data_IF_181326762590
#
_entry.id   IF_181326762590
#
_cell.length_a   1.000
_cell.length_b   1.000
_cell.length_c   1.000
_cell.angle_alpha   90.00
_cell.angle_beta   90.00
_cell.angle_gamma   90.00
#
_symmetry.space_group_name_H-M   'P 1'
#
loop_
_entity.id
_entity.type
_entity.pdbx_description
1 polymer ?
#
# COMPACT_ATOMS: atom_id res chain seq x y z
N UNK A 1 -45.70 10.79 12.61
CA UNK A 1 -45.61 10.44 11.07
C UNK A 1 -44.44 12.01 10.89
N UNK A 2 -43.37 11.87 11.79
CA UNK A 2 -41.77 10.38 11.67
C UNK A 2 -40.77 11.57 11.05
N UNK A 3 -40.67 12.47 11.46
CA UNK A 3 -38.70 12.97 11.54
C UNK A 3 -38.26 11.83 11.85
N UNK A 4 -38.32 10.63 12.57
CA UNK A 4 -37.00 9.89 12.61
C UNK A 4 -37.02 8.68 11.15
N UNK A 5 -37.75 8.84 10.47
CA UNK A 5 -37.59 8.07 9.05
C UNK A 5 -36.54 9.15 8.26
N UNK A 6 -36.46 10.19 8.13
CA UNK A 6 -35.38 11.23 7.01
C UNK A 6 -33.68 10.79 8.33
N UNK A 7 -33.75 10.91 9.43
CA UNK A 7 -32.80 10.70 10.12
C UNK A 7 -32.16 9.13 10.07
N UNK A 8 -33.04 8.34 9.85
CA UNK A 8 -32.13 6.89 9.16
C UNK A 8 -31.69 6.62 7.72
N UNK A 9 -32.21 7.25 6.82
CA UNK A 9 -31.66 7.41 5.35
C UNK A 9 -29.93 7.98 5.27
N UNK A 10 -29.54 8.92 6.03
CA UNK A 10 -28.40 9.68 5.63
C UNK A 10 -27.28 8.66 6.32
N UNK A 11 -27.43 7.93 7.32
CA UNK A 11 -26.58 6.90 7.65
C UNK A 11 -25.59 5.76 6.77
N UNK A 12 -26.72 5.22 6.46
CA UNK A 12 -27.12 4.28 4.93
C UNK A 12 -25.87 4.75 3.65
N UNK A 13 -25.95 5.82 3.22
CA UNK A 13 -25.65 7.06 2.19
C UNK A 13 -23.90 7.34 2.62
N UNK A 14 -23.59 7.45 3.40
CA UNK A 14 -22.32 7.49 4.20
C UNK A 14 -21.40 5.95 4.47
N UNK A 15 -22.28 5.22 4.46
CA UNK A 15 -21.49 3.37 4.36
C UNK A 15 -21.09 2.94 2.81
N UNK A 16 -21.93 3.51 2.26
CA UNK A 16 -21.66 4.04 0.53
C UNK A 16 -20.31 4.39 0.29
N UNK A 17 -20.35 5.43 0.92
CA UNK A 17 -19.17 6.15 0.44
C UNK A 17 -18.06 6.03 1.41
N UNK A 18 -17.58 5.78 2.02
CA UNK A 18 -16.36 4.66 2.84
C UNK A 18 -16.38 3.29 2.21
N UNK A 19 -17.28 2.63 1.59
CA UNK A 19 -16.89 1.40 0.80
C UNK A 19 -16.75 1.71 -0.32
N UNK A 20 -16.82 2.37 -1.23
CA UNK A 20 -15.72 3.74 -2.14
C UNK A 20 -14.69 3.23 -2.13
N UNK A 21 -13.53 4.01 -0.96
CA UNK A 21 -12.47 3.28 -0.63
C UNK A 21 -12.51 1.95 -0.60
N UNK A 22 -13.42 1.18 -0.75
CA UNK A 22 -12.97 -0.01 -0.25
C UNK A 22 -13.69 -1.20 -1.40
N UNK A 23 -13.91 -0.60 -2.65
CA UNK A 23 -13.50 -1.29 -3.59
C UNK A 23 -14.18 -0.07 -4.77
N UNK A 24 -13.53 0.99 -5.67
CA UNK A 24 -13.78 1.52 -6.88
C UNK A 24 -13.61 0.61 -8.23
N UNK A 25 -13.74 0.82 -8.98
CA UNK A 25 -13.78 0.22 -9.98
C UNK A 25 -12.07 0.08 -10.72
N UNK A 26 -11.69 -0.94 -10.68
CA UNK A 26 -10.70 -1.79 -11.42
C UNK A 26 -9.26 -0.91 -10.96
N UNK A 27 -7.92 -2.46 -11.52
CA UNK A 27 -6.70 -2.40 -11.62
C UNK A 27 -6.89 -0.88 -12.68
N UNK A 28 -7.58 0.15 -12.88
CA UNK A 28 -7.37 1.03 -13.87
C UNK A 28 -7.20 2.55 -13.25
N UNK A 29 -6.86 2.57 -12.07
CA UNK A 29 -7.26 4.10 -11.61
C UNK A 29 -5.51 4.35 -11.44
N UNK A 30 -5.66 5.01 -12.02
CA UNK A 30 -3.50 5.88 -12.62
C UNK A 30 -2.98 6.09 -11.43
N UNK A 31 -1.83 4.68 -11.18
CA UNK A 31 -0.90 5.11 -9.68
C UNK A 31 -0.12 6.28 -10.00
N UNK A 32 0.17 7.05 -11.29
CA UNK A 32 0.72 8.46 -11.67
C UNK A 32 0.50 9.56 -10.45
N UNK A 33 -0.68 9.23 -9.72
CA UNK A 33 -0.73 10.63 -8.97
C UNK A 33 -0.25 9.91 -7.58
N UNK A 34 0.71 9.32 -7.37
CA UNK A 34 1.44 8.91 -6.27
C UNK A 34 2.64 9.99 -6.29
N UNK A 35 3.16 10.00 -7.12
CA UNK A 35 4.38 11.07 -7.76
C UNK A 35 3.93 12.23 -6.97
N UNK A 36 3.00 12.47 -6.93
CA UNK A 36 2.15 13.94 -6.42
C UNK A 36 3.00 14.03 -4.81
N UNK A 37 2.80 15.09 -4.71
CA UNK A 37 2.74 15.55 -3.33
C UNK A 37 1.53 15.15 -2.28
N UNK A 38 1.70 14.23 -1.10
CA UNK A 38 0.17 13.87 -0.50
C UNK A 38 -0.69 15.33 0.04
N UNK A 39 -2.09 14.70 -0.13
CA UNK A 39 -2.86 15.85 0.80
C UNK A 39 -2.52 16.15 2.01
N UNK A 40 -2.48 17.21 2.68
CA UNK A 40 -2.17 17.61 3.83
C UNK A 40 -3.11 17.28 4.41
N UNK A 41 -2.11 16.42 5.91
CA UNK A 41 -3.21 15.92 6.65
C UNK A 41 -4.00 17.42 7.52
N UNK A 42 -5.33 16.63 8.22
CA UNK A 42 -5.60 17.94 8.74
C UNK A 42 -5.43 18.30 10.48
N UNK A 43 -4.99 19.64 10.73
CA UNK A 43 -4.48 19.91 11.84
C UNK A 43 -5.33 19.85 12.52
N UNK A 44 -5.39 19.00 13.62
CA UNK A 44 -6.65 18.86 14.24
C UNK A 44 -5.45 18.80 16.16
N UNK A 45 -6.42 19.61 17.10
CA UNK A 45 -5.48 19.62 18.19
C UNK A 45 -5.55 18.14 19.25
N UNK A 46 -4.62 18.00 19.63
CA UNK A 46 -3.79 16.56 20.28
C UNK A 46 -5.33 15.78 21.06
N UNK A 47 -5.52 16.81 21.60
CA UNK A 47 -7.18 16.38 23.05
C UNK A 47 -8.29 16.13 21.83
N UNK A 48 -8.37 16.22 20.45
CA UNK A 48 -9.24 15.87 20.03
C UNK A 48 -9.23 15.13 18.95
N UNK A 49 -8.22 14.13 18.71
CA UNK A 49 -7.89 12.70 18.52
C UNK A 49 -8.47 11.10 19.64
N UNK A 50 -9.29 10.50 18.48
CA UNK A 50 -9.42 9.09 19.43
C UNK A 50 -8.31 8.44 19.96
N UNK A 51 -8.05 8.19 19.29
CA UNK A 51 -6.53 7.35 19.58
C UNK A 51 -5.34 7.75 20.56
N UNK A 52 -4.69 7.41 21.40
CA UNK A 52 -3.78 8.08 22.25
C UNK A 52 -2.53 7.70 21.47
N UNK A 53 -1.28 8.13 21.75
CA UNK A 53 0.11 7.50 21.58
C UNK A 53 0.76 6.69 22.18
N UNK A 54 0.22 5.97 22.97
CA UNK A 54 0.69 4.24 23.60
C UNK A 54 -0.58 3.31 22.64
N UNK A 55 -1.38 3.61 22.14
CA UNK A 55 -1.91 2.83 21.25
C UNK A 55 -1.81 2.70 19.80
N UNK A 56 -1.15 3.85 19.61
CA UNK A 56 -0.34 3.85 18.16
C UNK A 56 0.89 3.27 18.64
N UNK A 57 1.25 2.90 19.12
CA UNK A 57 2.94 1.97 19.69
C UNK A 57 2.49 0.65 19.67
N UNK A 58 1.53 0.44 20.42
CA UNK A 58 1.04 -1.03 20.19
C UNK A 58 0.83 -1.50 19.32
N UNK A 59 -0.34 -0.45 18.16
CA UNK A 59 -0.58 -1.19 17.10
C UNK A 59 0.69 -1.67 15.61
N UNK A 60 1.65 -0.33 16.31
CA UNK A 60 3.08 -0.47 15.44
C UNK A 60 4.13 -1.95 16.04
N UNK A 61 3.73 -1.91 17.40
CA UNK A 61 4.19 -3.50 17.67
C UNK A 61 4.23 -4.75 17.37
N UNK A 62 2.29 -4.61 17.13
CA UNK A 62 1.47 -5.82 17.05
C UNK A 62 1.84 -6.00 15.45
N UNK A 63 2.07 -4.92 14.56
CA UNK A 63 2.36 -4.95 13.36
C UNK A 63 3.74 -5.89 12.99
N UNK A 64 4.59 -5.07 13.21
CA UNK A 64 5.84 -5.71 13.44
C UNK A 64 6.09 -7.17 13.52
N UNK A 65 5.38 -7.46 14.81
CA UNK A 65 5.25 -8.79 15.05
C UNK A 65 4.41 -10.13 13.93
N UNK A 66 3.82 -9.38 13.40
CA UNK A 66 2.51 -9.68 12.38
C UNK A 66 3.88 -10.28 11.10
N UNK A 67 4.52 -8.96 11.26
CA UNK A 67 5.55 -9.24 10.00
C UNK A 67 6.69 -10.59 10.06
N UNK A 68 7.34 -10.78 11.47
CA UNK A 68 8.45 -11.58 11.94
C UNK A 68 7.28 -12.71 11.84
N UNK A 69 6.57 -12.93 11.54
CA UNK A 69 5.62 -14.38 12.29
C UNK A 69 5.60 -14.92 11.00
N UNK A 70 6.51 -16.20 11.42
CA UNK A 70 6.90 -17.54 10.28
C UNK A 70 5.90 -18.12 10.57
N UNK A 71 5.69 -18.27 9.04
CA UNK A 71 5.01 -19.07 8.10
C UNK A 71 5.06 -20.44 8.75
N UNK A 72 5.86 -21.44 9.42
CA UNK A 72 5.71 -22.65 10.04
C UNK A 72 4.24 -23.07 10.48
N UNK A 73 3.50 -21.92 10.82
CA UNK A 73 2.21 -22.38 11.63
C UNK A 73 1.43 -22.26 9.85
N UNK A 74 0.97 -23.08 9.36
CA UNK A 74 0.12 -23.68 7.94
C UNK A 74 -1.76 -23.15 8.08
N UNK A 75 -2.06 -22.61 9.45
CA UNK A 75 -3.17 -22.53 9.82
C UNK A 75 -4.26 -21.57 8.97
N UNK A 76 -3.41 -20.68 8.44
CA UNK A 76 -4.11 -19.27 7.81
C UNK A 76 -4.50 -18.31 8.93
N UNK A 77 -4.23 -19.04 10.31
CA UNK A 77 -4.48 -17.64 11.28
C UNK A 77 -3.69 -16.26 10.67
N UNK A 78 -2.47 -16.36 10.39
CA UNK A 78 -2.03 -15.15 10.38
C UNK A 78 -2.56 -14.30 9.40
N UNK A 79 -3.42 -15.02 8.07
CA UNK A 79 -3.67 -13.70 7.40
C UNK A 79 -4.73 -13.15 7.95
N UNK A 80 -5.92 -13.99 8.55
CA UNK A 80 -7.06 -13.35 9.42
C UNK A 80 -6.67 -12.23 10.48
N UNK A 81 -5.50 -12.58 11.30
CA UNK A 81 -4.57 -12.05 12.13
C UNK A 81 -4.60 -10.33 10.92
N UNK A 82 -3.57 -10.22 10.19
CA UNK A 82 -3.41 -9.25 9.82
C UNK A 82 -4.22 -8.89 8.92
N UNK A 83 -5.50 -9.02 8.34
CA UNK A 83 -6.65 -8.30 7.65
C UNK A 83 -7.38 -7.63 8.92
N UNK A 84 -7.95 -8.61 10.05
CA UNK A 84 -8.47 -7.91 11.23
C UNK A 84 -7.83 -6.75 11.60
N UNK A 85 -6.19 -6.68 12.14
CA UNK A 85 -5.46 -5.81 12.42
C UNK A 85 -5.29 -4.51 11.59
N UNK A 86 -5.69 -4.45 10.12
CA UNK A 86 -5.84 -3.65 8.64
C UNK A 86 -7.17 -2.98 8.99
N UNK A 87 -8.18 -3.73 9.02
CA UNK A 87 -9.30 -3.04 9.62
C UNK A 87 -9.56 -2.39 10.34
N UNK A 88 -9.07 -2.73 11.54
CA UNK A 88 -9.25 -1.92 12.47
C UNK A 88 -8.46 -0.98 12.85
N UNK A 89 -7.30 -0.09 12.17
CA UNK A 89 -6.56 0.50 11.91
C UNK A 89 -7.04 1.80 10.38
N UNK A 90 -8.21 0.97 9.66
CA UNK A 90 -8.71 1.86 8.71
C UNK A 90 -9.83 2.28 9.57
N UNK A 91 -10.69 1.31 10.09
CA UNK A 91 -11.31 2.33 11.52
C UNK A 91 -11.06 3.43 11.88
N UNK A 92 -9.55 3.23 12.14
CA UNK A 92 -9.12 4.49 13.38
C UNK A 92 -8.66 5.63 12.99
N UNK A 93 -8.57 5.44 11.54
CA UNK A 93 -8.57 6.73 10.11
C UNK A 93 -9.86 7.01 9.47
N UNK A 94 -10.82 6.94 10.36
CA UNK A 94 -12.09 7.49 9.24
C UNK A 94 -12.32 8.85 10.64
N UNK A 95 -12.25 8.74 11.94
CA UNK A 95 -12.00 9.73 12.75
C UNK A 95 -11.00 10.60 12.63
N UNK A 96 -10.75 11.89 12.31
CA UNK A 96 -9.83 12.56 12.23
C UNK A 96 -8.66 12.75 12.94
N UNK A 97 -7.71 12.34 13.14
CA UNK A 97 -6.87 12.37 13.98
C UNK A 97 -5.59 13.48 13.79
N UNK A 98 -5.05 13.78 14.85
CA UNK A 98 -3.38 14.87 14.70
C UNK A 98 -2.70 14.02 13.49
N UNK A 99 -2.00 15.25 13.06
CA UNK A 99 -1.09 14.74 11.74
C UNK A 99 -0.03 13.51 12.33
N UNK A 100 0.56 13.80 13.35
CA UNK A 100 1.74 12.88 13.24
C UNK A 100 1.13 11.75 13.47
N UNK A 101 -0.04 11.52 14.59
CA UNK A 101 -0.60 10.08 14.83
C UNK A 101 -0.93 9.33 13.56
N UNK A 102 -1.82 10.49 12.68
CA UNK A 102 -2.47 9.29 11.39
C UNK A 102 -1.12 9.56 10.42
N UNK A 103 -0.43 10.10 10.44
CA UNK A 103 1.06 9.61 9.45
C UNK A 103 1.16 8.07 9.98
N UNK A 104 1.39 8.01 11.24
CA UNK A 104 2.23 6.82 11.67
C UNK A 104 1.01 5.69 11.34
N UNK A 105 -0.25 6.05 11.49
CA UNK A 105 -1.06 4.69 11.43
C UNK A 105 -1.19 4.53 9.65
N UNK A 106 -1.15 5.93 9.58
CA UNK A 106 -0.91 5.91 7.48
C UNK A 106 -0.13 4.12 7.23
N UNK A 107 1.52 4.76 7.87
CA UNK A 107 2.56 3.86 7.75
C UNK A 107 2.07 2.23 8.16
N UNK A 108 1.83 2.48 9.21
CA UNK A 108 1.31 0.69 9.79
C UNK A 108 0.40 0.06 8.64
N UNK A 109 -1.12 0.84 8.42
CA UNK A 109 -1.67 0.57 7.21
C UNK A 109 -1.56 -0.18 5.91
N UNK A 110 -0.17 1.24 5.45
CA UNK A 110 0.36 0.39 4.20
C UNK A 110 1.31 -1.03 4.31
N UNK A 111 1.97 -0.93 5.93
CA UNK A 111 2.67 -1.94 6.40
C UNK A 111 1.67 -3.41 6.04
N UNK A 112 0.37 -3.48 7.05
CA UNK A 112 0.06 -4.62 7.31
C UNK A 112 -0.74 -5.31 5.27
N UNK A 113 -1.39 -4.24 4.93
CA UNK A 113 -1.51 -3.82 3.34
C UNK A 113 -0.66 -4.68 2.30
N UNK A 114 0.13 -4.38 2.72
CA UNK A 114 1.60 -4.84 1.55
C UNK A 114 1.50 -6.53 2.11
N UNK A 115 1.61 -6.96 3.53
CA UNK A 115 1.86 -8.18 4.00
C UNK A 115 0.47 -8.68 3.45
N UNK A 116 -0.80 -8.65 3.62
CA UNK A 116 -1.91 -8.86 2.94
C UNK A 116 -1.50 -9.24 1.94
N UNK A 117 -0.95 -8.16 0.60
CA UNK A 117 -0.61 -8.45 -0.75
C UNK A 117 0.21 -9.59 -0.99
N UNK A 118 1.33 -9.82 -0.17
CA UNK A 118 2.18 -10.58 -0.22
C UNK A 118 1.57 -11.99 0.01
N UNK A 119 1.13 -12.23 1.04
CA UNK A 119 -0.02 -13.38 1.31
C UNK A 119 -0.66 -13.62 0.10
N UNK A 120 -1.61 -12.90 -0.17
CA UNK A 120 -2.56 -13.20 -1.31
C UNK A 120 -1.63 -13.35 -2.77
N UNK A 121 -0.19 -12.50 -3.12
CA UNK A 121 0.26 -13.49 -4.36
C UNK A 121 1.11 -15.34 -3.72
N UNK A 122 1.49 -15.51 -2.98
CA UNK A 122 2.12 -16.42 -2.74
C UNK A 122 0.96 -17.64 -2.53
N UNK A 123 -0.09 -16.65 -2.20
CA UNK A 123 -1.52 -17.80 -2.76
C UNK A 123 -2.03 -18.20 -4.05
N UNK A 124 -1.46 -17.47 -4.81
CA UNK A 124 -1.95 -17.61 -6.35
C UNK A 124 -2.97 -16.64 -6.76
N UNK A 125 -3.56 -15.83 -5.68
CA UNK A 125 -4.46 -14.83 -5.68
C UNK A 125 -4.55 -13.62 -6.00
N UNK A 126 -3.86 -13.61 -7.51
CA UNK A 126 -3.26 -12.39 -8.32
C UNK A 126 -4.04 -10.88 -7.93
N UNK A 127 -5.33 -10.89 -8.14
CA UNK A 127 -5.87 -9.91 -8.19
C UNK A 127 -6.31 -8.99 -7.02
N UNK A 128 -6.28 -10.17 -6.03
CA UNK A 128 -6.53 -9.71 -4.21
C UNK A 128 -5.55 -9.06 -4.19
N UNK A 129 -3.88 -10.17 -4.35
CA UNK A 129 -3.21 -9.16 -4.13
C UNK A 129 -2.50 -7.84 -4.94
N UNK A 130 -2.84 -7.61 -5.93
CA UNK A 130 -2.90 -6.38 -6.50
C UNK A 130 -3.71 -4.72 -5.55
N UNK A 131 -4.94 -5.80 -5.66
CA UNK A 131 -5.80 -4.51 -4.46
C UNK A 131 -5.42 -4.39 -3.05
N UNK A 132 -4.73 -5.48 -2.88
CA UNK A 132 -3.93 -4.37 -1.64
C UNK A 132 -2.85 -4.19 -1.58
N UNK A 133 -1.81 -4.03 -2.70
CA UNK A 133 -0.62 -3.45 -3.14
C UNK A 133 -0.89 -1.96 -3.18
N UNK A 134 -2.38 -1.42 -4.43
CA UNK A 134 -2.43 -0.35 -4.53
C UNK A 134 -2.94 0.37 -3.14
N UNK A 135 -3.46 -0.33 -2.09
CA UNK A 135 -4.10 0.22 -0.93
C UNK A 135 -3.35 0.60 -0.08
N UNK A 136 -1.64 -0.26 -0.50
CA UNK A 136 -0.72 -0.21 0.52
C UNK A 136 0.09 1.02 -0.11
N UNK A 137 0.27 1.13 -1.53
CA UNK A 137 0.51 2.39 -2.42
C UNK A 137 0.07 3.68 -1.78
N UNK A 138 -1.18 3.81 -2.02
CA UNK A 138 -2.20 4.99 -1.63
C UNK A 138 -2.03 5.02 0.14
N UNK A 139 -1.73 3.91 1.47
CA UNK A 139 -1.45 4.56 2.33
C UNK A 139 0.14 4.94 2.62
N UNK A 140 0.78 4.09 1.88
CA UNK A 140 2.15 5.04 1.91
C UNK A 140 2.08 6.68 1.50
N UNK A 141 1.63 6.89 0.40
CA UNK A 141 2.03 7.71 0.00
C UNK A 141 1.41 8.82 0.86
N UNK A 142 0.18 8.65 1.31
CA UNK A 142 -0.46 9.46 2.82
C UNK A 142 0.34 9.43 3.83
N UNK A 143 1.29 8.94 4.24
CA UNK A 143 2.40 8.89 5.50
C UNK A 143 3.39 9.37 4.80
N UNK A 144 3.55 10.40 3.31
CA UNK A 144 4.48 10.74 2.90
C UNK A 144 5.81 9.45 2.71
N UNK A 145 5.64 8.09 2.80
CA UNK A 145 6.90 7.00 2.64
C UNK A 145 7.03 6.57 1.00
N UNK A 146 7.39 7.43 0.74
CA UNK A 146 7.91 7.60 -0.87
C UNK A 146 8.97 5.96 -1.29
N UNK A 147 9.46 5.88 0.17
CA UNK A 147 10.53 4.86 -0.35
C UNK A 147 9.67 3.22 -0.11
N UNK A 148 9.10 3.54 1.15
CA UNK A 148 8.07 2.38 0.75
C UNK A 148 7.24 2.26 -0.27
N UNK A 149 6.65 3.36 -1.03
CA UNK A 149 5.71 3.14 -1.90
C UNK A 149 6.65 2.61 -3.04
N UNK A 150 7.74 2.65 -3.55
CA UNK A 150 8.49 2.50 -4.33
C UNK A 150 8.67 0.85 -4.10
N UNK A 151 9.04 0.22 -3.26
CA UNK A 151 9.06 -1.24 -2.70
C UNK A 151 7.71 -1.50 -3.07
N UNK A 152 6.61 -1.14 -2.63
CA UNK A 152 5.31 -1.50 -3.47
C UNK A 152 5.69 -1.84 -4.52
N UNK A 153 5.42 -1.09 -5.37
CA UNK A 153 5.59 -1.12 -6.94
C UNK A 153 6.28 -2.26 -7.21
N UNK A 154 7.71 -2.12 -6.87
CA UNK A 154 8.49 -3.18 -7.19
C UNK A 154 7.86 -4.43 -6.76
N UNK A 155 6.77 -4.57 -5.94
CA UNK A 155 6.74 -6.07 -5.70
C UNK A 155 5.78 -5.86 -6.56
N UNK A 156 4.65 -5.17 -7.11
CA UNK A 156 3.85 -5.17 -8.09
C UNK A 156 4.46 -5.42 -9.45
N UNK A 157 5.43 -5.12 -9.74
CA UNK A 157 6.42 -5.41 -11.09
C UNK A 157 6.74 -6.78 -10.92
N UNK A 158 7.24 -7.37 -9.94
CA UNK A 158 7.62 -9.25 -9.55
C UNK A 158 6.47 -9.66 -10.09
N UNK A 159 5.52 -9.52 -9.53
CA UNK A 159 4.10 -9.86 -9.89
C UNK A 159 3.58 -10.12 -11.30
N UNK A 160 4.07 -9.01 -12.05
CA UNK A 160 3.94 -8.34 -13.69
C UNK A 160 4.30 -9.61 -14.48
N UNK A 161 5.64 -9.63 -13.88
CA UNK A 161 6.90 -10.72 -14.48
C UNK A 161 6.54 -12.07 -14.38
N UNK A 162 5.93 -12.60 -12.98
CA UNK A 162 5.42 -13.95 -12.74
C UNK A 162 4.53 -14.35 -13.79
N UNK A 163 3.73 -13.32 -13.98
CA UNK A 163 2.03 -13.10 -15.13
C UNK A 163 2.32 -13.08 -16.44
N UNK A 164 3.71 -13.16 -16.71
CA UNK A 164 4.11 -12.85 -18.72
C UNK A 164 3.45 -11.44 -19.25
N UNK A 165 3.53 -10.57 -18.10
CA UNK A 165 3.45 -8.94 -18.53
C UNK A 165 4.62 -8.06 -18.27
N UNK A 166 5.71 -8.31 -18.90
CA UNK A 166 6.94 -7.70 -18.87
C UNK A 166 6.65 -6.31 -19.27
N UNK A 167 5.75 -5.89 -19.46
CA UNK A 167 5.35 -4.00 -19.95
C UNK A 167 4.94 -3.97 -19.47
N UNK A 168 3.68 -4.22 -18.42
CA UNK A 168 3.27 -3.62 -17.14
C UNK A 168 4.31 -3.48 -15.96
N UNK A 169 5.33 -4.75 -15.65
CA UNK A 169 6.13 -4.59 -15.09
C UNK A 169 7.24 -3.38 -15.29
N UNK A 170 7.60 -3.06 -16.07
CA UNK A 170 8.43 -1.58 -16.72
C UNK A 170 7.98 -0.52 -16.61
N UNK A 171 6.50 -0.59 -16.65
CA UNK A 171 5.83 0.51 -16.49
C UNK A 171 5.73 1.01 -14.86
N UNK A 172 5.51 -0.08 -14.08
CA UNK A 172 5.59 -0.05 -12.60
C UNK A 172 7.02 0.52 -12.24
N UNK A 173 8.09 -0.59 -12.49
CA UNK A 173 9.71 -0.09 -12.10
C UNK A 173 9.61 2.07 -12.77
N UNK A 174 9.61 2.03 -13.70
CA UNK A 174 9.16 3.47 -14.11
C UNK A 174 9.05 4.11 -13.40
N UNK A 175 7.41 3.97 -13.01
CA UNK A 175 6.84 4.66 -12.14
C UNK A 175 7.58 4.70 -10.38
N UNK A 176 8.50 4.29 -10.43
CA UNK A 176 8.83 3.94 -8.81
C UNK A 176 10.40 4.60 -9.07
N UNK A 177 10.84 4.71 -9.91
CA UNK A 177 12.33 5.24 -10.28
C UNK A 177 11.93 6.74 -10.15
N UNK A 178 10.43 7.63 -11.24
CA UNK A 178 10.82 8.46 -11.35
C UNK A 178 9.86 9.04 -9.64
N UNK A 179 9.28 8.51 -9.03
CA UNK A 179 8.45 8.57 -7.86
C UNK A 179 10.13 8.79 -6.53
N UNK A 180 10.87 8.36 -6.87
CA UNK A 180 11.66 8.25 -5.86
C UNK A 180 12.81 9.57 -5.89
N UNK A 181 13.04 9.44 -7.52
CA UNK A 181 13.81 10.72 -7.95
C UNK A 181 15.44 10.56 -7.97
N UNK A 182 16.28 11.85 -8.40
CA UNK A 182 17.65 10.79 -8.37
C UNK A 182 18.38 10.98 -7.03
N UNK A 183 17.41 11.66 -5.84
CA UNK A 183 18.47 11.51 -4.42
C UNK A 183 18.18 10.16 -3.68
N UNK A 184 17.52 9.19 -4.46
CA UNK A 184 17.04 7.58 -3.80
C UNK A 184 18.09 6.55 -3.45
N UNK A 185 18.50 6.36 -2.26
CA UNK A 185 19.20 5.67 -1.71
C UNK A 185 19.47 4.46 -2.25
N UNK A 186 20.99 4.30 -2.91
CA UNK A 186 21.50 3.62 -4.02
C UNK A 186 20.78 1.92 -3.51
N UNK A 187 21.09 1.54 -2.25
CA UNK A 187 20.08 0.14 -3.07
C UNK A 187 18.64 0.24 -2.92
N UNK A 188 17.78 0.86 -2.97
CA UNK A 188 16.74 1.17 -3.79
C UNK A 188 16.75 1.17 -5.37
N UNK A 189 17.75 2.20 -5.27
CA UNK A 189 18.12 2.75 -7.49
C UNK A 189 18.44 0.92 -7.80
N UNK A 190 19.16 -0.03 -6.73
CA UNK A 190 19.83 -0.95 -7.45
C UNK A 190 18.65 -2.05 -7.71
N UNK A 191 17.86 -2.16 -6.57
CA UNK A 191 16.38 -2.94 -7.02
C UNK A 191 15.56 -2.68 -7.45
N UNK A 192 15.25 -1.04 -8.25
CA UNK A 192 14.46 -0.61 -8.77
C UNK A 192 14.87 -1.30 -10.38
N UNK A 193 16.45 -0.89 -10.74
CA UNK A 193 17.05 -1.16 -12.19
C UNK A 193 17.32 -2.78 -12.35
N UNK A 194 17.63 -3.35 -11.27
CA UNK A 194 17.30 -4.87 -11.02
C UNK A 194 15.88 -5.38 -12.21
N UNK A 195 15.02 -4.99 -11.33
CA UNK A 195 13.38 -4.86 -11.83
C UNK A 195 13.38 -4.55 -13.33
N UNK A 196 14.02 -3.77 -13.45
CA UNK A 196 13.87 -2.92 -15.03
C UNK A 196 14.73 -4.14 -16.18
N UNK A 197 15.63 -4.47 -15.46
CA UNK A 197 16.54 -5.28 -16.42
C UNK A 197 15.81 -6.68 -16.67
N UNK A 198 15.09 -6.94 -15.65
CA UNK A 198 14.64 -8.33 -15.75
C UNK A 198 12.75 -7.93 -16.55
N UNK A 199 12.95 -7.13 -16.76
CA UNK A 199 10.97 -6.75 -17.89
C UNK A 199 11.75 -6.53 -19.21
N UNK A 200 13.39 -5.84 -19.36
CA UNK A 200 13.88 -5.99 -20.67
C UNK A 200 14.58 -7.52 -20.86
N UNK A 201 14.91 -8.66 -20.36
CA UNK A 201 15.07 -9.50 -20.45
C UNK A 201 14.12 -10.50 -21.05
N UNK A 202 12.98 -10.31 -20.22
CA UNK A 202 11.64 -10.91 -20.93
C UNK A 202 10.85 -10.45 -21.91
N UNK A 203 11.32 -9.56 -22.51
CA UNK A 203 10.78 -8.57 -23.63
C UNK A 203 11.92 -8.39 -24.41
N UNK A 204 13.25 -9.42 -24.55
CA UNK A 204 14.48 -9.55 -25.42
C UNK A 204 15.09 -8.42 -25.78
N UNK A 205 15.02 -7.32 -25.15
CA UNK A 205 15.61 -5.91 -25.27
C UNK A 205 16.90 -5.86 -24.84
N UNK A 206 17.69 -6.80 -25.05
CA UNK A 206 19.35 -7.31 -24.92
C UNK A 206 20.17 -5.63 -24.64
N UNK A 207 20.24 -4.50 -25.30
CA UNK A 207 20.85 -3.38 -24.95
C UNK A 207 20.38 -2.65 -24.15
N UNK A 208 18.94 -2.98 -23.96
CA UNK A 208 18.19 -2.34 -22.78
C UNK A 208 18.56 -2.91 -21.06
N UNK A 209 18.51 -4.00 -21.20
CA UNK A 209 18.70 -5.20 -20.14
C UNK A 209 20.15 -4.35 -20.00
N UNK A 210 21.11 -4.48 -20.59
CA UNK A 210 22.67 -4.22 -20.22
C UNK A 210 22.87 -3.16 -19.66
N UNK A 211 22.42 -2.10 -20.06
CA UNK A 211 22.16 -0.48 -19.70
C UNK A 211 21.56 -0.43 -17.94
N UNK A 212 20.58 -1.23 -18.02
CA UNK A 212 19.76 -1.17 -16.34
C UNK A 212 20.50 -1.80 -15.90
N UNK A 213 21.17 -3.11 -15.99
CA UNK A 213 22.49 -3.84 -15.20
C UNK A 213 23.34 -2.71 -14.84
N UNK A 214 23.94 -2.23 -15.88
CA UNK A 214 24.95 -1.22 -15.60
C UNK A 214 24.79 -0.03 -14.40
N UNK A 215 23.40 0.06 -14.35
CA UNK A 215 22.60 1.21 -13.40
C UNK A 215 22.22 0.85 -12.01
N UNK A 216 22.24 -0.51 -11.96
CA UNK A 216 21.62 -1.11 -10.40
C UNK A 216 23.43 -1.40 -9.39
#
# INVERSE_FOLDING_TARGET
MDTAHAQMLGRRDATKTLAALALGPALTEPLEPWIAEPAALPAIADRQGTVTEAEVHRIETATRALRSWDSRFRLGIRRKAVVGQLNEVAELLKDPQPAALARRLFTVLAELAKIAASMSYDAGLHPTAQRYYVFALRASHQAGDRLFGANVLADMARQMLDLDRPAEALDLVRLALDGVGATAPGRVTAMLRTREAWAYAATRRVQAFHRAVGQA
#
